data_IF_430344136098
#
_entry.id   IF_430344136098
#
_cell.length_a   1.000
_cell.length_b   1.000
_cell.length_c   1.000
_cell.angle_alpha   90.00
_cell.angle_beta   90.00
_cell.angle_gamma   90.00
#
_symmetry.space_group_name_H-M   'P 1'
#
loop_
_entity.id
_entity.type
_entity.pdbx_description
1 polymer ?
#
# COMPACT_ATOMS: atom_id res chain seq x y z
N UNK A 1 49.78 32.84 -14.97
CA UNK A 1 48.90 33.23 -13.28
C UNK A 1 47.61 34.09 -13.77
N UNK A 2 46.55 33.30 -13.46
CA UNK A 2 45.08 34.31 -13.40
C UNK A 2 44.31 33.61 -12.86
N UNK A 3 44.01 34.13 -11.77
CA UNK A 3 42.97 33.98 -10.47
C UNK A 3 41.86 34.48 -11.36
N UNK A 4 40.28 33.61 -11.34
CA UNK A 4 39.22 34.27 -11.86
C UNK A 4 38.90 33.86 -10.23
N UNK A 5 37.81 34.46 -9.33
CA UNK A 5 37.31 34.49 -8.19
C UNK A 5 35.60 33.83 -8.44
N UNK A 6 35.63 33.07 -7.57
CA UNK A 6 34.17 32.61 -7.44
C UNK A 6 33.26 33.88 -6.78
N UNK A 7 32.06 34.02 -7.33
CA UNK A 7 30.82 34.66 -6.59
C UNK A 7 30.13 33.85 -6.39
N UNK A 8 29.69 33.71 -5.21
CA UNK A 8 28.15 33.09 -4.44
C UNK A 8 27.07 33.94 -4.46
N UNK A 9 26.06 33.58 -4.89
CA UNK A 9 24.99 34.11 -4.91
C UNK A 9 23.67 33.43 -4.06
N UNK A 10 23.65 34.42 -2.72
CA UNK A 10 22.66 34.26 -1.86
C UNK A 10 21.83 34.45 -2.11
N UNK A 11 20.66 33.72 -2.27
CA UNK A 11 19.10 34.02 -2.68
C UNK A 11 18.36 33.94 -1.28
N UNK A 12 17.74 34.54 0.19
CA UNK A 12 17.56 34.59 1.00
C UNK A 12 15.57 34.53 0.74
N UNK A 13 15.01 33.32 0.26
CA UNK A 13 13.77 32.82 0.43
C UNK A 13 13.22 33.47 1.99
N UNK A 14 12.20 33.92 2.02
CA UNK A 14 11.39 34.69 3.07
C UNK A 14 10.41 33.93 3.47
N UNK A 15 10.28 32.96 4.37
CA UNK A 15 9.19 32.49 4.93
C UNK A 15 8.18 32.97 5.65
N UNK A 16 6.70 32.95 5.02
CA UNK A 16 5.47 33.10 5.54
C UNK A 16 4.88 32.32 5.73
N UNK A 17 4.64 32.10 7.60
CA UNK A 17 3.94 31.18 8.28
C UNK A 17 2.56 31.83 8.49
N UNK A 18 1.99 30.79 8.01
CA UNK A 18 0.26 30.64 8.17
C UNK A 18 -0.08 30.07 9.06
N UNK A 19 -0.57 30.61 10.52
CA UNK A 19 -1.13 30.11 11.82
C UNK A 19 -2.63 30.28 11.52
N UNK A 20 -3.38 29.13 11.30
CA UNK A 20 -4.57 29.11 11.44
C UNK A 20 -5.70 28.87 12.22
N UNK A 21 -6.00 29.25 13.35
CA UNK A 21 -7.16 29.24 13.91
C UNK A 21 -7.77 27.63 14.76
N UNK A 22 -7.72 27.59 15.59
CA UNK A 22 -8.29 27.09 16.66
C UNK A 22 -9.68 26.99 16.92
N UNK A 23 -10.71 25.94 16.91
CA UNK A 23 -12.22 26.18 16.57
C UNK A 23 -12.18 25.68 17.98
N UNK A 24 -12.76 26.83 19.10
CA UNK A 24 -13.23 26.40 20.94
C UNK A 24 -14.11 25.87 20.42
N UNK A 25 -15.48 25.00 20.68
CA UNK A 25 -17.13 25.19 21.05
C UNK A 25 -17.20 24.40 22.17
N UNK A 26 -17.32 25.67 23.12
CA UNK A 26 -17.86 25.45 24.62
C UNK A 26 -19.82 24.56 24.74
N UNK A 27 -19.34 24.30 25.65
CA UNK A 27 -20.21 23.08 26.34
C UNK A 27 -21.79 24.31 26.44
N UNK A 28 -22.66 23.89 26.27
CA UNK A 28 -24.34 24.90 26.91
C UNK A 28 -24.97 23.28 27.23
N UNK A 29 -24.69 23.09 28.39
CA UNK A 29 -26.07 22.34 29.43
C UNK A 29 -27.15 22.83 28.79
N UNK A 30 -28.16 21.83 29.22
CA UNK A 30 -29.04 21.48 29.60
C UNK A 30 -29.95 20.38 30.37
N UNK A 31 -29.91 20.51 31.85
CA UNK A 31 -30.51 19.58 32.80
C UNK A 31 -31.43 19.25 32.71
N UNK A 32 -31.94 18.12 32.83
CA UNK A 32 -33.09 17.37 33.66
C UNK A 32 -33.38 16.21 33.62
N UNK A 33 -32.70 15.77 34.98
CA UNK A 33 -33.11 14.82 36.51
C UNK A 33 -34.25 13.85 35.74
N UNK A 34 -33.39 12.48 36.24
CA UNK A 34 -33.65 11.78 37.51
C UNK A 34 -33.54 10.42 37.60
N UNK A 35 -32.88 9.97 38.37
CA UNK A 35 -32.21 8.71 39.24
C UNK A 35 -33.70 8.47 39.98
N UNK A 36 -34.01 7.28 40.33
CA UNK A 36 -34.35 6.47 41.91
C UNK A 36 -34.10 5.21 41.79
N UNK A 37 -33.07 4.72 42.22
CA UNK A 37 -33.03 3.40 42.79
C UNK A 37 -33.41 2.94 43.88
N UNK A 38 -34.27 1.50 43.96
CA UNK A 38 -34.08 0.91 45.31
C UNK A 38 -35.45 -0.38 45.57
N UNK A 39 -35.17 -2.01 45.80
CA UNK A 39 -36.27 -2.49 46.40
C UNK A 39 -36.76 -3.80 45.85
N UNK A 40 -35.78 -4.56 46.92
CA UNK A 40 -35.65 -5.61 46.84
C UNK A 40 -36.32 -7.02 46.80
N UNK A 41 -35.15 -8.23 46.49
CA UNK A 41 -35.32 -9.65 46.10
C UNK A 41 -36.13 -9.81 47.68
N UNK A 42 -36.07 -11.28 47.35
CA UNK A 42 -35.19 -12.82 47.69
C UNK A 42 -36.22 -13.58 47.28
N UNK A 43 -35.36 -14.80 47.24
CA UNK A 43 -35.87 -16.24 47.19
C UNK A 43 -36.03 -17.24 45.58
N UNK A 44 -35.98 -18.29 45.48
CA UNK A 44 -35.34 -19.58 45.89
C UNK A 44 -34.63 -20.36 44.25
N UNK A 45 -33.64 -20.57 44.04
CA UNK A 45 -33.34 -22.16 43.73
C UNK A 45 -33.71 -22.84 42.60
N UNK A 46 -33.11 -23.05 41.43
CA UNK A 46 -32.73 -23.87 40.62
C UNK A 46 -31.69 -23.73 39.71
N UNK A 47 -30.79 -24.27 39.09
CA UNK A 47 -29.44 -23.89 37.51
C UNK A 47 -29.78 -25.14 36.73
N UNK A 48 -29.40 -25.44 36.05
CA UNK A 48 -29.28 -24.66 34.60
C UNK A 48 -29.34 -25.64 33.56
N UNK A 49 -29.84 -24.91 32.17
CA UNK A 49 -29.58 -25.19 30.80
C UNK A 49 -28.82 -24.30 29.83
N UNK A 50 -27.79 -24.52 29.43
CA UNK A 50 -26.69 -24.08 28.69
C UNK A 50 -27.95 -24.48 27.25
N UNK A 51 -28.05 -22.84 26.91
CA UNK A 51 -27.58 -22.80 25.23
C UNK A 51 -27.56 -21.35 24.55
N UNK A 52 -26.03 -21.22 24.13
CA UNK A 52 -26.48 -19.49 23.65
C UNK A 52 -26.72 -19.50 22.41
N UNK A 53 -27.77 -17.87 22.92
CA UNK A 53 -27.99 -17.06 21.51
C UNK A 53 -27.44 -16.71 20.70
N UNK A 54 -27.40 -16.58 19.29
CA UNK A 54 -26.15 -15.96 18.51
C UNK A 54 -26.88 -14.67 18.78
N UNK A 55 -25.72 -14.14 19.36
CA UNK A 55 -25.31 -12.64 19.21
C UNK A 55 -25.24 -11.73 17.75
N UNK A 56 -26.58 -11.52 17.60
CA UNK A 56 -26.34 -10.21 16.22
C UNK A 56 -25.71 -8.64 16.95
N UNK A 57 -24.56 -9.49 15.98
CA UNK A 57 -23.40 -8.35 16.27
C UNK A 57 -24.40 -7.16 14.75
N UNK A 58 -24.38 -6.13 14.33
CA UNK A 58 -24.55 -5.33 13.59
C UNK A 58 -23.16 -4.38 13.70
N UNK A 59 -23.29 -3.98 12.21
CA UNK A 59 -21.96 -2.74 11.76
C UNK A 59 -20.70 -2.54 12.73
N UNK A 60 -19.83 -2.76 11.42
CA UNK A 60 -18.84 -1.79 10.78
C UNK A 60 -19.05 -1.78 9.47
N UNK A 61 -19.00 -0.36 8.72
CA UNK A 61 -20.20 -0.28 7.45
C UNK A 61 -18.66 -0.54 6.66
N UNK A 62 -18.50 -1.63 6.33
CA UNK A 62 -17.84 -1.47 4.73
C UNK A 62 -19.06 -0.81 3.34
N UNK A 63 -17.99 0.05 3.06
CA UNK A 63 -18.71 0.43 1.70
C UNK A 63 -18.63 -0.93 0.79
N UNK A 64 -19.47 -1.28 0.39
CA UNK A 64 -20.06 -2.82 -0.04
C UNK A 64 -18.64 -2.84 -1.21
N UNK A 65 -17.87 -3.30 -1.32
CA UNK A 65 -17.23 -4.51 -1.68
C UNK A 65 -17.79 -5.20 -2.33
N UNK A 66 -18.88 -5.50 -3.38
CA UNK A 66 -19.92 -6.46 -3.72
C UNK A 66 -19.44 -7.52 -4.40
N UNK A 67 -18.45 -7.16 -4.75
CA UNK A 67 -17.91 -8.28 -5.92
C UNK A 67 -16.10 -8.15 -5.78
N UNK A 68 -15.25 -9.07 -4.92
CA UNK A 68 -13.70 -9.22 -4.95
C UNK A 68 -13.42 -10.54 -5.47
N UNK A 69 -12.40 -11.33 -6.00
CA UNK A 69 -11.82 -12.33 -6.85
C UNK A 69 -10.17 -11.37 -5.90
N UNK A 70 -9.71 -13.16 -5.48
CA UNK A 70 -8.84 -13.50 -4.58
C UNK A 70 -8.05 -14.55 -5.06
N UNK A 71 -6.36 -14.30 -5.55
CA UNK A 71 -5.37 -15.71 -5.95
C UNK A 71 -4.78 -15.84 -4.43
N UNK A 72 -4.42 -14.59 -3.84
CA UNK A 72 -3.46 -15.32 -2.61
C UNK A 72 -4.65 -14.43 -1.64
N UNK A 73 -4.85 -15.58 -0.55
CA UNK A 73 -4.75 -15.33 1.18
C UNK A 73 -4.04 -14.75 1.50
N UNK A 74 -3.84 -13.46 2.25
CA UNK A 74 -2.36 -13.10 3.03
C UNK A 74 -2.10 -13.57 4.11
N UNK A 75 -3.35 -13.80 4.88
CA UNK A 75 -3.17 -14.63 6.18
C UNK A 75 -2.90 -16.36 6.07
N UNK A 76 -2.72 -16.80 5.26
CA UNK A 76 -2.34 -17.97 4.89
C UNK A 76 -0.84 -17.92 4.23
N UNK A 77 -0.06 -16.65 3.55
CA UNK A 77 0.99 -16.93 2.73
C UNK A 77 2.39 -17.08 3.42
N UNK A 78 2.76 -18.11 4.02
CA UNK A 78 4.32 -17.52 4.65
C UNK A 78 5.53 -17.66 3.56
N UNK A 79 5.71 -16.38 4.23
CA UNK A 79 6.76 -15.39 3.47
C UNK A 79 8.18 -15.67 4.21
N UNK A 80 9.21 -16.03 3.71
CA UNK A 80 10.32 -16.11 4.07
C UNK A 80 11.49 -15.24 3.75
N UNK A 81 11.58 -14.45 4.82
CA UNK A 81 13.09 -12.91 4.62
C UNK A 81 14.38 -13.43 3.97
N UNK A 82 14.38 -12.91 3.01
CA UNK A 82 16.31 -12.73 2.67
C UNK A 82 17.10 -12.38 3.20
N UNK A 83 17.85 -13.49 3.62
CA UNK A 83 19.09 -12.82 3.93
C UNK A 83 20.22 -12.45 3.25
N UNK A 84 21.43 -11.94 3.71
CA UNK A 84 22.48 -11.43 2.85
C UNK A 84 23.15 -12.33 2.24
N UNK A 85 23.20 -13.67 2.56
CA UNK A 85 23.80 -14.53 1.87
C UNK A 85 22.94 -15.21 0.52
N UNK A 86 21.38 -15.16 0.76
CA UNK A 86 20.60 -15.30 -0.24
C UNK A 86 20.11 -14.53 -1.49
N UNK A 87 20.37 -13.33 -1.12
CA UNK A 87 20.20 -12.31 -1.64
C UNK A 87 20.71 -12.42 -3.48
N UNK A 88 20.11 -12.02 -4.18
CA UNK A 88 20.45 -11.66 -5.31
C UNK A 88 19.31 -10.78 -5.95
N UNK A 89 20.89 -10.24 -6.78
CA UNK A 89 19.41 -8.76 -7.63
C UNK A 89 19.11 -9.43 -9.00
N UNK A 90 17.43 -9.13 -8.98
CA UNK A 90 17.16 -9.47 -10.43
C UNK A 90 15.17 -9.63 -9.54
N UNK A 91 14.69 -10.78 -10.61
CA UNK A 91 13.24 -11.34 -10.49
C UNK A 91 13.13 -12.79 -10.30
N UNK A 92 12.49 -13.01 -9.19
CA UNK A 92 13.06 -14.63 -8.55
C UNK A 92 11.70 -14.83 -8.32
N UNK A 93 10.27 -14.54 -8.89
CA UNK A 93 8.87 -14.75 -8.64
C UNK A 93 8.52 -15.68 -9.93
N UNK A 94 8.43 -16.93 -9.56
CA UNK A 94 7.18 -17.62 -10.80
C UNK A 94 6.17 -17.19 -11.09
N UNK A 95 5.57 -16.63 -12.18
CA UNK A 95 4.23 -15.70 -12.33
C UNK A 95 3.34 -17.29 -12.92
N UNK A 96 3.54 -17.57 -13.01
CA UNK A 96 3.01 -19.25 -14.14
C UNK A 96 2.22 -19.49 -13.16
N UNK A 97 2.05 -20.33 -11.96
CA UNK A 97 1.98 -20.22 -10.79
C UNK A 97 0.38 -19.45 -10.24
N UNK A 98 0.58 -18.65 -10.70
CA UNK A 98 -1.02 -17.40 -10.07
C UNK A 98 -1.22 -17.01 -11.74
N UNK A 99 -1.06 -17.25 -12.63
CA UNK A 99 -1.50 -16.85 -13.72
C UNK A 99 -3.11 -17.73 -14.04
N UNK A 100 -4.03 -16.87 -13.92
CA UNK A 100 -5.54 -17.35 -13.20
C UNK A 100 -6.26 -16.14 -13.58
N UNK A 101 -7.43 -16.69 -14.18
CA UNK A 101 -8.79 -15.19 -14.28
C UNK A 101 -8.20 -13.81 -15.19
N UNK A 102 -7.73 -12.98 -13.80
CA UNK A 102 -7.77 -11.72 -13.82
C UNK A 102 -6.20 -11.40 -13.61
N UNK A 103 -5.51 -12.17 -13.31
CA UNK A 103 -3.73 -12.36 -13.70
C UNK A 103 -3.38 -13.00 -15.10
N UNK A 104 -3.33 -12.36 -15.68
CA UNK A 104 -3.05 -12.89 -17.13
C UNK A 104 -1.77 -12.83 -17.75
N UNK A 105 -1.54 -12.93 -18.58
CA UNK A 105 -0.16 -12.44 -19.55
C UNK A 105 -0.10 -10.88 -19.91
N UNK A 106 -1.28 -9.87 -19.79
CA UNK A 106 -1.23 -8.88 -20.03
C UNK A 106 -0.66 -7.92 -18.50
N UNK A 107 -1.68 -8.89 -17.44
CA UNK A 107 -1.12 -7.88 -15.99
C UNK A 107 0.19 -8.62 -15.54
N UNK A 108 0.56 -9.26 -16.01
CA UNK A 108 1.86 -9.89 -15.68
C UNK A 108 2.99 -9.43 -16.17
N UNK A 109 2.79 -9.25 -17.71
CA UNK A 109 3.76 -8.77 -18.56
C UNK A 109 4.34 -6.99 -18.18
N UNK A 110 3.27 -6.51 -17.93
CA UNK A 110 3.09 -4.64 -17.71
C UNK A 110 3.94 -5.11 -15.76
N UNK A 111 3.43 -5.93 -14.70
CA UNK A 111 3.59 -5.84 -13.53
C UNK A 111 5.43 -6.10 -13.55
N UNK A 112 5.51 -7.61 -14.14
CA UNK A 112 7.46 -8.14 -14.68
C UNK A 112 8.15 -6.86 -14.84
N UNK A 113 7.27 -5.90 -16.61
CA UNK A 113 8.33 -5.32 -17.09
C UNK A 113 8.65 -3.83 -15.93
N UNK A 114 7.51 -3.79 -14.83
CA UNK A 114 8.32 -2.24 -14.13
C UNK A 114 8.87 -2.84 -12.90
N UNK A 115 8.75 -3.86 -12.69
CA UNK A 115 9.62 -4.41 -11.35
C UNK A 115 11.20 -4.59 -11.73
N UNK A 116 11.62 -5.09 -13.05
CA UNK A 116 12.39 -5.36 -13.69
C UNK A 116 13.37 -4.10 -14.40
N UNK A 117 12.19 -2.79 -14.24
CA UNK A 117 12.74 -2.10 -14.47
C UNK A 117 13.69 -1.03 -13.42
N UNK A 118 12.86 -1.47 -12.56
CA UNK A 118 13.70 -1.02 -10.83
C UNK A 118 14.79 -1.66 -11.04
N UNK A 119 14.96 -3.60 -11.34
CA UNK A 119 16.19 -3.85 -11.00
C UNK A 119 17.43 -2.92 -11.76
N UNK A 120 16.99 -2.72 -12.99
CA UNK A 120 17.60 -2.28 -14.37
C UNK A 120 18.05 -0.64 -14.16
N UNK A 121 17.24 -0.10 -12.90
CA UNK A 121 17.62 1.17 -12.64
C UNK A 121 17.29 2.25 -14.03
N UNK A 122 15.89 1.95 -14.51
CA UNK A 122 15.73 2.88 -15.86
C UNK A 122 14.11 3.06 -15.91
N UNK A 123 14.39 4.28 -15.31
CA UNK A 123 13.22 5.58 -15.46
C UNK A 123 12.39 4.94 -16.67
N UNK A 124 12.87 5.05 -18.22
CA UNK A 124 11.96 4.94 -19.28
C UNK A 124 11.27 4.03 -19.12
N UNK A 125 11.80 2.70 -18.72
CA UNK A 125 11.36 1.53 -19.00
C UNK A 125 10.33 1.43 -17.50
N UNK A 126 10.86 1.70 -16.84
CA UNK A 126 9.67 1.85 -15.50
C UNK A 126 8.44 2.99 -15.86
N UNK A 127 8.21 3.90 -16.69
CA UNK A 127 7.32 4.37 -17.05
C UNK A 127 6.28 3.65 -18.01
N UNK A 128 6.73 2.80 -18.78
CA UNK A 128 6.24 2.32 -19.63
C UNK A 128 4.66 1.76 -19.63
N UNK A 129 4.79 1.04 -18.43
CA UNK A 129 3.28 0.31 -17.94
C UNK A 129 2.22 1.07 -16.87
N UNK A 130 2.96 2.32 -16.70
CA UNK A 130 2.36 3.30 -15.82
C UNK A 130 1.45 3.84 -16.72
N UNK A 131 -0.31 4.17 -16.49
CA UNK A 131 -0.67 5.00 -16.82
C UNK A 131 -0.35 6.45 -17.12
N UNK A 132 -0.80 7.03 -18.02
CA UNK A 132 -0.22 8.57 -18.70
C UNK A 132 -0.27 9.14 -17.28
N UNK A 133 -1.41 9.54 -16.64
CA UNK A 133 -1.12 10.69 -15.52
C UNK A 133 -0.16 9.84 -14.50
N UNK A 134 -0.39 8.60 -14.22
CA UNK A 134 0.92 8.29 -13.07
C UNK A 134 1.98 8.61 -13.72
N UNK A 135 2.22 8.01 -14.63
CA UNK A 135 3.23 8.24 -15.37
C UNK A 135 4.26 9.68 -15.77
N UNK A 136 3.25 10.91 -15.77
CA UNK A 136 3.41 11.89 -15.73
C UNK A 136 4.05 13.04 -14.25
N UNK A 137 3.90 11.98 -13.08
CA UNK A 137 4.41 12.51 -11.59
C UNK A 137 5.24 11.98 -11.87
N UNK A 138 5.93 12.68 -10.50
CA UNK A 138 7.06 12.51 -9.99
C UNK A 138 7.44 11.61 -8.35
N UNK A 139 6.13 11.39 -8.15
CA UNK A 139 5.44 10.33 -6.86
C UNK A 139 6.67 8.95 -6.66
N UNK A 140 7.01 8.38 -7.88
CA UNK A 140 7.69 7.19 -8.30
C UNK A 140 9.05 7.58 -7.97
N UNK A 141 9.66 8.78 -8.15
CA UNK A 141 11.12 8.71 -8.52
C UNK A 141 11.66 8.16 -7.51
N UNK A 142 11.04 7.83 -6.25
CA UNK A 142 12.21 6.66 -5.33
C UNK A 142 12.72 5.40 -5.82
N UNK A 143 11.37 4.51 -6.74
CA UNK A 143 11.63 3.33 -7.28
C UNK A 143 12.43 3.53 -8.53
N UNK A 144 13.12 4.49 -9.08
CA UNK A 144 13.81 4.33 -10.13
C UNK A 144 14.74 5.54 -10.56
N UNK A 145 15.41 6.11 -9.77
CA UNK A 145 16.22 7.70 -9.57
C UNK A 145 16.69 7.80 -8.52
N UNK A 146 17.98 6.96 -8.19
CA UNK A 146 18.79 7.21 -6.98
C UNK A 146 19.97 8.45 -7.07
N UNK A 147 19.48 9.48 -7.46
CA UNK A 147 20.24 10.73 -6.92
C UNK A 147 20.75 10.44 -5.56
N UNK A 148 19.93 9.94 -4.67
CA UNK A 148 20.43 9.76 -2.94
C UNK A 148 20.59 8.73 -2.66
N UNK A 149 21.12 7.66 -3.59
CA UNK A 149 20.93 5.76 -3.54
C UNK A 149 22.04 5.56 -4.40
N UNK A 150 22.86 5.97 -4.98
CA UNK A 150 23.68 5.01 -6.20
C UNK A 150 24.64 3.88 -5.46
N UNK A 151 23.99 2.77 -5.80
CA UNK A 151 24.88 1.14 -5.67
C UNK A 151 22.96 0.38 -4.78
N UNK A 152 22.10 0.92 -4.39
CA UNK A 152 21.25 -0.25 -3.93
C UNK A 152 21.01 -1.09 -4.81
N UNK A 153 20.91 -2.20 -4.79
CA UNK A 153 20.41 -3.51 -5.48
C UNK A 153 18.56 -4.04 -4.71
N UNK A 154 18.01 -4.68 -5.59
CA UNK A 154 16.76 -5.08 -5.64
C UNK A 154 16.59 -7.09 -6.07
N UNK A 155 15.84 -7.85 -5.49
CA UNK A 155 15.50 -8.84 -5.66
C UNK A 155 13.86 -8.81 -5.50
N UNK A 156 13.17 -8.89 -6.18
CA UNK A 156 11.60 -9.15 -6.20
C UNK A 156 11.51 -10.71 -5.56
N UNK A 157 11.08 -11.37 -5.10
CA UNK A 157 10.99 -13.27 -4.68
C UNK A 157 9.70 -13.82 -4.06
N UNK A 158 8.22 -12.77 -4.31
CA UNK A 158 6.93 -13.53 -3.80
C UNK A 158 6.45 -12.34 -3.89
N UNK A 159 4.86 -13.00 -4.07
CA UNK A 159 3.89 -12.43 -4.12
C UNK A 159 2.78 -12.65 -2.85
N UNK A 160 2.59 -11.59 -2.24
CA UNK A 160 1.62 -11.20 -0.82
C UNK A 160 0.31 -11.34 -1.06
N UNK A 161 -0.16 -10.16 -2.83
CA UNK A 161 -1.75 -9.79 -2.71
C UNK A 161 -1.23 -10.22 -3.92
N UNK A 162 -2.76 -10.91 -3.98
CA UNK A 162 -2.99 -10.69 -5.45
C UNK A 162 -4.71 -10.85 -5.44
N UNK A 163 -5.37 -9.56 -5.70
CA UNK A 163 -6.90 -9.87 -5.71
C UNK A 163 -7.37 -8.65 -6.72
N UNK A 164 -8.43 -8.66 -7.08
CA UNK A 164 -9.46 -8.07 -8.11
C UNK A 164 -10.43 -7.96 -7.19
N UNK A 165 -10.66 -6.01 -7.15
CA UNK A 165 -11.94 -5.70 -6.36
C UNK A 165 -12.72 -4.48 -7.27
N UNK A 166 -13.85 -4.39 -6.89
CA UNK A 166 -14.53 -3.31 -7.53
C UNK A 166 -14.95 -2.16 -6.53
N UNK A 167 -14.47 -1.04 -6.86
CA UNK A 167 -14.76 0.24 -6.03
C UNK A 167 -15.29 1.18 -7.07
N UNK A 168 -15.98 1.83 -6.49
CA UNK A 168 -17.13 2.53 -6.98
C UNK A 168 -17.30 2.35 -8.76
N UNK A 169 -17.80 0.99 -8.81
CA UNK A 169 -18.27 1.03 -10.02
C UNK A 169 -16.86 0.68 -11.07
N UNK A 170 -15.31 0.64 -10.27
CA UNK A 170 -14.11 0.59 -11.60
C UNK A 170 -13.22 -0.52 -10.67
N UNK A 171 -13.40 -1.19 -11.69
CA UNK A 171 -12.26 -2.51 -11.41
C UNK A 171 -10.73 -2.33 -11.27
N UNK A 172 -10.44 -3.03 -10.22
CA UNK A 172 -9.13 -2.40 -9.55
C UNK A 172 -8.23 -3.66 -9.30
N UNK A 173 -6.90 -4.28 -9.73
CA UNK A 173 -6.63 -5.52 -9.73
C UNK A 173 -5.18 -4.73 -8.51
N UNK A 174 -5.22 -5.59 -7.91
CA UNK A 174 -3.93 -5.38 -6.45
C UNK A 174 -3.07 -6.48 -6.39
N UNK A 175 -1.94 -5.82 -6.66
CA UNK A 175 -0.37 -6.86 -6.65
C UNK A 175 0.49 -6.36 -5.65
N UNK A 176 0.50 -7.12 -4.79
CA UNK A 176 1.77 -7.09 -3.99
C UNK A 176 2.56 -7.78 -3.73
N UNK A 177 4.07 -7.01 -3.81
CA UNK A 177 5.15 -8.24 -3.74
C UNK A 177 6.09 -7.78 -3.19
N UNK A 178 6.44 -8.89 -2.46
CA UNK A 178 8.03 -8.89 -1.80
C UNK A 178 9.41 -8.17 -2.21
N UNK A 179 9.79 -7.63 -1.61
CA UNK A 179 11.41 -7.48 -2.26
C UNK A 179 12.41 -7.60 -0.76
N UNK A 180 13.62 -7.74 -1.39
CA UNK A 180 14.82 -6.87 -0.85
C UNK A 180 15.51 -6.40 -1.00
N UNK A 181 15.88 -5.66 -0.33
CA UNK A 181 16.83 -3.95 -0.53
C UNK A 181 18.07 -4.66 0.00
N UNK A 182 19.67 -4.34 -0.72
CA UNK A 182 20.26 -4.26 -0.57
C UNK A 182 21.43 -3.22 -0.63
N UNK A 183 21.61 -2.09 0.58
CA UNK A 183 22.22 -0.99 0.47
C UNK A 183 23.75 -1.50 0.25
N UNK A 184 24.57 -0.65 -0.49
CA UNK A 184 26.05 -0.06 -0.60
C UNK A 184 26.86 -0.93 0.78
N UNK A 185 26.88 -0.87 1.81
CA UNK A 185 27.05 -1.18 2.80
C UNK A 185 26.88 -2.46 3.36
N UNK A 186 25.81 -3.18 2.58
CA UNK A 186 26.03 -4.71 2.38
C UNK A 186 24.61 -5.08 3.24
N UNK A 187 23.57 -4.37 3.60
CA UNK A 187 22.43 -4.62 4.74
C UNK A 187 21.56 -4.77 3.81
N UNK A 188 21.11 -6.09 3.97
CA UNK A 188 19.46 -6.18 3.24
C UNK A 188 18.31 -5.93 4.28
N UNK A 189 17.91 -5.58 3.83
CA UNK A 189 16.18 -4.75 4.38
C UNK A 189 14.95 -5.70 3.22
N UNK A 190 14.32 -6.53 4.27
CA UNK A 190 13.02 -7.06 3.74
C UNK A 190 11.77 -5.89 3.53
N UNK A 191 10.87 -5.76 2.44
CA UNK A 191 9.93 -5.20 2.80
C UNK A 191 8.57 -5.46 1.39
N UNK A 192 7.74 -4.60 1.49
CA UNK A 192 6.78 -5.02 0.64
C UNK A 192 6.08 -3.48 0.09
N UNK A 193 5.78 -3.63 -1.24
CA UNK A 193 4.66 -2.65 -2.12
C UNK A 193 3.67 -3.31 -2.47
N UNK A 194 2.53 -2.87 -3.28
CA UNK A 194 1.25 -2.81 -4.00
C UNK A 194 1.42 -1.95 -4.72
N UNK A 195 1.06 -2.74 -6.21
CA UNK A 195 0.69 -2.34 -7.77
C UNK A 195 -0.85 -2.19 -7.70
N UNK A 196 -1.48 -1.02 -7.90
CA UNK A 196 -2.88 -1.00 -8.22
C UNK A 196 -2.97 -0.39 -9.57
N UNK A 197 -3.13 -1.45 -10.43
CA UNK A 197 -3.91 -1.47 -11.78
C UNK A 197 -5.25 -0.67 -11.95
N UNK A 198 -5.30 0.18 -13.26
CA UNK A 198 -6.86 0.11 -13.26
C UNK A 198 -6.81 0.20 -14.61
N UNK A 199 -8.20 0.70 -15.25
CA UNK A 199 -8.40 0.48 -16.97
C UNK A 199 -8.05 2.07 -16.78
N UNK A 200 -7.44 2.93 -18.50
CA UNK A 200 -7.23 3.73 -18.48
C UNK A 200 -8.71 4.16 -19.21
N UNK A 201 -8.79 5.43 -20.09
CA UNK A 201 -10.07 5.71 -20.63
C UNK A 201 -10.13 5.27 -21.88
N UNK A 202 -9.38 4.16 -22.78
CA UNK A 202 -9.29 3.35 -24.03
C UNK A 202 -9.79 2.01 -23.60
N UNK A 203 -9.77 2.02 -22.28
CA UNK A 203 -9.94 0.47 -21.85
C UNK A 203 -8.89 -0.31 -21.49
N UNK A 204 -7.85 -0.19 -21.96
CA UNK A 204 -6.22 -0.96 -21.47
C UNK A 204 -6.28 -0.69 -19.75
N UNK A 205 -5.55 -2.30 -19.28
CA UNK A 205 -4.81 -1.98 -18.16
C UNK A 205 -3.21 -1.28 -17.69
N UNK A 206 -3.02 -0.41 -17.05
CA UNK A 206 -2.00 0.41 -16.39
C UNK A 206 -1.74 0.34 -15.13
N UNK A 207 -0.36 0.67 -14.28
CA UNK A 207 -0.34 0.79 -13.13
C UNK A 207 -0.46 2.16 -12.88
N UNK A 208 -1.44 2.65 -11.89
CA UNK A 208 -2.36 3.70 -11.80
C UNK A 208 -1.24 4.25 -10.27
N UNK A 209 -0.81 3.39 -9.64
CA UNK A 209 -0.49 3.54 -8.19
C UNK A 209 0.31 2.50 -7.88
N UNK A 210 1.36 2.84 -6.92
CA UNK A 210 2.24 2.08 -6.26
C UNK A 210 2.61 2.49 -5.33
N UNK A 211 2.11 1.80 -3.64
CA UNK A 211 1.92 2.09 -2.38
C UNK A 211 2.53 1.23 -1.43
#
# INVERSE_FOLDING_TARGET
>A
MKKLSRGILSICVSGTVLLSACGHTDDADRTTIREATAGSTPNTNQAPSTQEEPTNLISASTDAISDSERLIDPAHKEINDITADDFKRGVFIDFDQYKQSFFDDEIISKFKGNIEAVVENNPEKFKENLNKESAATNKYYFYYTSDSEEGREFMFYDLDILEKVNINQREQIRVGVRFAQKDPDGRVDNTGITYFFTKNPDGEWGIENID
#
